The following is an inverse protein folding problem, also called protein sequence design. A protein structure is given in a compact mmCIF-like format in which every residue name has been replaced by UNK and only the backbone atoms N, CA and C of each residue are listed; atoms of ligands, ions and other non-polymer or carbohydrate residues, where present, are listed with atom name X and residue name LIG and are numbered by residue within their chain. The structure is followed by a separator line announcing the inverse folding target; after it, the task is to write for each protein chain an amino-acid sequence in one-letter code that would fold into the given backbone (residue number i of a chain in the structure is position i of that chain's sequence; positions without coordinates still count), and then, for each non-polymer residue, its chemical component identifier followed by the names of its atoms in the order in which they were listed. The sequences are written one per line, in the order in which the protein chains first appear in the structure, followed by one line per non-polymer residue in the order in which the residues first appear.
data_IF_427512399046
#
_entry.id   IF_427512399046
#
_cell.length_a   1.000
_cell.length_b   1.000
_cell.length_c   1.000
_cell.angle_alpha   90.00
_cell.angle_beta   90.00
_cell.angle_gamma   90.00
#
_symmetry.space_group_name_H-M   'P 1'
#
loop_
_entity.id
_entity.type
_entity.pdbx_description
1 polymer ?
#
# COMPACT_ATOMS: atom_id res chain seq x y z
N UNK A 1 13.20 -69.01 -47.08
CA UNK A 1 13.46 -67.66 -47.38
C UNK A 1 13.18 -66.53 -46.20
N UNK A 2 13.74 -66.28 -45.43
CA UNK A 2 13.42 -64.60 -44.53
C UNK A 2 12.33 -64.89 -43.61
N UNK A 3 12.83 -65.34 -42.51
CA UNK A 3 12.12 -64.85 -40.74
C UNK A 3 12.48 -63.20 -40.75
N UNK A 4 11.42 -62.36 -40.91
CA UNK A 4 11.67 -61.17 -40.63
C UNK A 4 11.00 -61.20 -38.80
N UNK A 5 11.87 -60.64 -38.28
CA UNK A 5 12.05 -59.96 -37.09
C UNK A 5 11.98 -58.56 -36.49
N UNK A 6 10.78 -58.31 -36.03
CA UNK A 6 10.43 -57.04 -35.70
C UNK A 6 10.17 -56.59 -34.27
N UNK A 7 11.98 -56.04 -33.62
CA UNK A 7 11.95 -55.75 -32.22
C UNK A 7 11.28 -54.42 -32.11
N UNK A 8 9.90 -54.32 -31.19
CA UNK A 8 9.25 -53.11 -31.06
C UNK A 8 9.66 -52.54 -29.77
N UNK A 9 10.84 -52.07 -29.57
CA UNK A 9 11.29 -51.14 -28.69
C UNK A 9 10.18 -50.21 -27.80
N UNK A 10 9.96 -51.23 -26.38
CA UNK A 10 9.32 -50.34 -25.62
C UNK A 10 10.23 -49.27 -24.75
N UNK A 11 9.54 -47.91 -25.27
CA UNK A 11 9.91 -46.58 -24.97
C UNK A 11 9.05 -46.28 -23.27
N UNK A 12 9.99 -46.96 -22.64
CA UNK A 12 9.47 -46.35 -20.99
C UNK A 12 9.59 -44.91 -20.60
N UNK A 13 8.20 -44.00 -20.88
CA UNK A 13 8.42 -42.62 -20.55
C UNK A 13 8.17 -42.58 -19.53
N UNK A 14 9.16 -42.05 -18.37
CA UNK A 14 9.28 -41.50 -17.11
C UNK A 14 8.41 -40.51 -16.78
N UNK A 15 7.27 -40.28 -16.46
CA UNK A 15 6.22 -39.18 -16.31
C UNK A 15 6.26 -38.83 -15.06
N UNK A 16 7.59 -37.96 -14.86
CA UNK A 16 7.89 -37.29 -13.66
C UNK A 16 6.72 -36.26 -13.49
N UNK A 17 5.89 -36.77 -12.41
CA UNK A 17 5.06 -35.55 -11.71
C UNK A 17 5.62 -35.08 -10.65
N UNK A 18 6.21 -34.11 -11.24
CA UNK A 18 6.36 -32.45 -10.16
C UNK A 18 5.38 -32.23 -9.63
N UNK A 19 5.05 -32.32 -8.04
CA UNK A 19 4.36 -32.45 -7.26
C UNK A 19 5.10 -30.78 -7.39
N UNK A 20 4.69 -29.61 -8.10
CA UNK A 20 5.10 -28.35 -7.07
C UNK A 20 3.73 -27.72 -6.42
N UNK A 21 4.29 -28.50 -5.19
CA UNK A 21 3.60 -27.79 -4.13
C UNK A 21 3.37 -26.29 -4.19
N UNK A 22 2.90 -24.96 -5.29
CA UNK A 22 2.82 -23.74 -4.93
C UNK A 22 1.86 -23.56 -3.95
N UNK A 23 2.88 -23.51 -2.54
CA UNK A 23 2.25 -22.40 -1.58
C UNK A 23 1.90 -21.18 -2.04
N UNK A 24 0.76 -21.01 -2.70
CA UNK A 24 0.12 -20.15 -3.12
C UNK A 24 -0.27 -19.13 -1.59
N UNK A 25 0.78 -18.53 -1.31
CA UNK A 25 1.06 -17.25 0.36
C UNK A 25 -0.34 -16.38 -0.78
N UNK A 26 -1.24 -16.37 -0.27
CA UNK A 26 -2.09 -15.97 -0.70
C UNK A 26 -2.12 -14.48 0.43
N UNK A 27 -1.16 -13.79 0.22
CA UNK A 27 -1.32 -12.38 0.38
C UNK A 27 -2.46 -11.60 0.22
N UNK A 28 -2.65 -11.52 1.51
CA UNK A 28 -4.39 -11.37 1.61
C UNK A 28 -4.20 -9.63 1.74
N UNK A 29 -4.09 -8.90 0.35
CA UNK A 29 -4.03 -7.51 -0.09
C UNK A 29 -5.14 -6.75 0.89
N UNK A 30 -4.63 -5.88 1.43
CA UNK A 30 -5.52 -4.91 2.67
C UNK A 30 -5.42 -3.59 1.81
N UNK A 31 -6.90 -3.47 0.83
CA UNK A 31 -7.04 -2.59 -0.17
C UNK A 31 -7.00 -1.05 0.02
N UNK A 32 -6.54 -0.61 1.29
CA UNK A 32 -6.48 1.01 1.72
C UNK A 32 -5.20 1.20 2.04
N UNK A 33 -3.81 -0.14 2.00
CA UNK A 33 -2.05 0.31 2.60
C UNK A 33 -2.06 0.47 1.54
N UNK A 34 -1.08 1.08 1.45
CA UNK A 34 -0.35 2.12 -0.27
C UNK A 34 -0.04 3.39 0.18
N UNK A 35 0.60 4.24 -0.97
CA UNK A 35 0.67 5.81 -0.77
C UNK A 35 -0.23 5.77 -1.99
N UNK A 36 -1.39 7.15 -1.81
CA UNK A 36 -1.88 7.59 -2.80
C UNK A 36 -2.03 9.21 -2.65
N UNK A 37 -2.08 9.78 -3.88
CA UNK A 37 -2.10 10.96 -4.38
C UNK A 37 -3.13 11.53 -4.82
N UNK A 38 -3.74 12.99 -4.61
CA UNK A 38 -4.58 13.08 -4.67
C UNK A 38 -5.12 14.95 -5.01
N UNK A 39 -5.85 15.41 -5.15
CA UNK A 39 -5.61 17.28 -5.88
C UNK A 39 -7.33 17.66 -4.88
N UNK A 40 -6.93 18.49 -3.82
CA UNK A 40 -8.04 18.88 -3.29
C UNK A 40 -8.35 20.03 -4.17
N UNK A 41 -10.22 19.87 -4.47
CA UNK A 41 -10.70 20.42 -5.69
C UNK A 41 -11.14 21.74 -4.83
N UNK A 42 -11.18 22.37 -3.90
CA UNK A 42 -11.36 23.56 -3.11
C UNK A 42 -10.53 24.89 -3.62
N UNK A 43 -9.18 23.88 -3.16
CA UNK A 43 -8.11 25.03 -3.09
C UNK A 43 -6.43 24.41 -4.18
N UNK A 44 -6.75 23.50 -4.71
CA UNK A 44 -5.73 23.00 -5.80
C UNK A 44 -4.39 22.35 -4.84
N UNK A 45 -4.49 22.27 -3.65
CA UNK A 45 -3.25 21.27 -3.04
C UNK A 45 -3.42 20.18 -3.87
N UNK A 46 -2.17 19.84 -3.98
CA UNK A 46 -1.78 18.21 -3.96
C UNK A 46 -1.61 17.59 -2.55
N UNK A 47 -1.76 16.54 -2.27
CA UNK A 47 -2.44 15.87 -1.25
C UNK A 47 -1.36 14.38 -1.14
N UNK A 48 -0.79 13.97 -0.19
CA UNK A 48 -0.60 12.48 0.01
C UNK A 48 -1.39 12.10 1.37
N UNK A 49 -1.66 11.03 0.95
CA UNK A 49 -1.83 9.93 1.95
C UNK A 49 -1.03 8.45 2.05
N UNK A 50 -0.38 8.23 3.19
CA UNK A 50 0.74 7.07 3.32
C UNK A 50 -0.80 6.14 4.34
N UNK A 51 -1.06 5.18 4.09
CA UNK A 51 -1.42 4.34 4.73
C UNK A 51 -0.94 2.91 4.62
N UNK A 52 -0.75 2.73 6.38
CA UNK A 52 -0.36 1.08 7.00
C UNK A 52 -0.80 0.44 7.65
N UNK A 53 -0.29 -0.59 7.76
CA UNK A 53 -1.29 -1.90 8.81
C UNK A 53 -0.70 -2.11 9.69
N UNK A 54 -0.90 -1.78 11.06
CA UNK A 54 -0.14 -2.08 12.42
C UNK A 54 -0.54 -3.20 13.02
N UNK A 55 0.53 -3.78 13.65
CA UNK A 55 0.30 -5.31 14.51
C UNK A 55 -0.83 -5.73 15.00
N UNK A 56 -1.08 -4.76 15.73
CA UNK A 56 -3.07 -4.84 16.24
C UNK A 56 -4.13 -4.88 14.85
N UNK A 57 -4.17 -4.48 13.86
CA UNK A 57 -4.72 -5.09 13.06
C UNK A 57 -5.26 -3.55 12.70
N UNK A 58 -5.03 -2.45 12.99
CA UNK A 58 -5.36 -0.75 12.69
C UNK A 58 -4.99 -0.54 11.81
N UNK A 59 -5.53 0.25 11.28
CA UNK A 59 -4.40 1.65 10.39
C UNK A 59 -3.82 2.49 10.37
N UNK A 60 -3.14 2.91 10.48
CA UNK A 60 -2.22 4.37 10.68
C UNK A 60 -2.09 4.69 9.07
N UNK A 61 -2.01 5.95 9.54
CA UNK A 61 -2.21 7.03 8.29
C UNK A 61 -1.41 8.51 8.72
N UNK A 62 -0.74 8.81 7.59
CA UNK A 62 0.15 10.10 7.63
C UNK A 62 0.29 10.71 6.39
N UNK A 63 -0.18 11.81 6.58
CA UNK A 63 -0.59 12.58 4.99
C UNK A 63 0.06 13.81 5.00
N UNK A 64 0.12 14.62 3.99
CA UNK A 64 0.97 15.83 3.47
C UNK A 64 -0.10 17.06 2.56
N UNK A 65 0.07 18.04 2.89
CA UNK A 65 -0.32 18.54 1.62
C UNK A 65 0.37 19.49 1.56
N UNK A 66 0.43 20.33 0.03
CA UNK A 66 1.48 21.47 -0.51
C UNK A 66 0.56 22.70 0.32
N UNK A 67 -1.09 22.65 0.34
CA UNK A 67 -2.04 23.77 0.58
C UNK A 67 -3.12 23.33 1.63
N UNK A 68 -3.15 23.79 2.60
CA UNK A 68 -4.26 23.60 3.12
C UNK A 68 -4.85 25.04 3.48
N UNK A 69 -6.22 24.95 3.13
CA UNK A 69 -7.29 26.41 3.49
C UNK A 69 -7.11 26.31 4.44
N UNK A 70 -7.61 25.55 5.89
CA UNK A 70 -7.37 25.77 7.38
C UNK A 70 -6.05 25.80 7.79
N UNK A 71 -4.90 26.11 7.27
CA UNK A 71 -3.90 26.07 7.63
C UNK A 71 -3.75 27.72 6.93
N UNK A 72 -4.59 28.70 6.42
CA UNK A 72 -4.73 30.12 6.22
C UNK A 72 -3.37 29.82 4.64
N UNK A 73 -3.65 28.67 4.12
CA UNK A 73 -2.62 28.14 2.77
C UNK A 73 -1.36 27.50 3.07
N UNK A 74 -0.85 27.52 4.26
CA UNK A 74 0.11 27.26 4.72
C UNK A 74 0.43 25.21 4.51
N UNK A 75 1.43 24.46 4.62
CA UNK A 75 1.32 23.13 4.30
C UNK A 75 1.12 22.63 5.86
N UNK A 76 1.16 21.61 5.78
CA UNK A 76 0.75 20.82 6.94
C UNK A 76 0.90 19.50 6.80
N UNK A 77 1.24 18.58 8.18
CA UNK A 77 0.90 17.27 8.07
C UNK A 77 0.00 16.51 8.53
N UNK A 78 -0.57 16.02 8.48
CA UNK A 78 -2.19 14.67 8.87
C UNK A 78 -1.23 13.51 9.50
N UNK A 79 -1.71 13.13 10.67
CA UNK A 79 -1.67 12.26 11.00
C UNK A 79 -2.55 11.04 12.05
N UNK A 80 -3.41 9.94 11.64
CA UNK A 80 -4.25 9.23 12.55
C UNK A 80 -4.15 8.17 12.62
N UNK A 81 -5.18 7.32 13.09
CA UNK A 81 -5.38 5.52 13.24
C UNK A 81 -6.99 5.90 12.85
N UNK A 82 -7.09 4.49 12.34
CA UNK A 82 -8.48 4.14 12.25
C UNK A 82 -8.72 2.61 11.87
N UNK A 83 -10.18 2.03 12.03
CA UNK A 83 -10.39 0.70 11.43
C UNK A 83 -11.05 0.60 9.98
N UNK A 84 -10.94 -0.61 9.49
CA UNK A 84 -12.04 -1.05 8.69
C UNK A 84 -13.18 -1.44 8.94
N UNK A 85 -14.25 -0.64 8.57
CA UNK A 85 -16.03 -1.08 8.51
C UNK A 85 -16.80 -1.22 7.27
N UNK A 86 -16.78 -2.12 7.25
CA UNK A 86 -16.88 -2.82 5.28
C UNK A 86 -16.06 -2.21 4.07
N UNK A 87 -16.37 -1.21 3.90
CA UNK A 87 -15.77 -0.95 3.00
C UNK A 87 -15.14 0.32 3.11
N UNK A 88 -15.41 1.02 4.18
CA UNK A 88 -14.83 2.19 4.57
C UNK A 88 -13.63 2.20 6.13
N UNK A 89 -12.46 3.17 5.17
CA UNK A 89 -11.40 3.02 6.58
C UNK A 89 -12.02 4.36 7.36
N UNK A 90 -12.48 4.72 8.23
CA UNK A 90 -12.53 5.66 9.24
C UNK A 90 -11.70 5.70 10.59
N UNK A 91 -11.32 7.03 9.82
CA UNK A 91 -10.41 7.59 10.70
C UNK A 91 -10.56 9.06 12.23
N UNK A 92 -9.83 9.02 13.10
CA UNK A 92 -9.82 10.59 13.77
C UNK A 92 -7.91 10.53 13.22
N UNK A 93 -8.08 11.63 12.76
CA UNK A 93 -6.75 12.38 11.85
C UNK A 93 -6.66 14.14 13.01
N UNK A 94 -5.43 14.16 12.69
CA UNK A 94 -5.10 15.69 13.60
C UNK A 94 -4.26 16.30 12.59
N UNK A 95 -4.41 17.23 11.99
CA UNK A 95 -3.88 18.42 10.94
C UNK A 95 -3.00 19.28 11.59
N UNK A 96 -1.82 19.13 11.94
CA UNK A 96 -0.54 19.87 12.46
C UNK A 96 -0.44 21.36 10.98
N UNK A 97 -0.57 21.89 11.25
CA UNK A 97 -0.29 23.19 10.27
C UNK A 97 1.35 23.84 10.71
N UNK A 98 1.63 24.28 9.73
CA UNK A 98 3.55 24.48 9.86
C UNK A 98 3.72 26.11 9.93
N UNK A 99 2.83 26.58 10.93
CA UNK A 99 2.68 28.22 11.42
C UNK A 99 3.47 27.90 12.80
N UNK A 100 4.12 29.17 13.46
CA UNK A 100 4.30 28.88 14.61
C UNK A 100 3.68 30.65 15.88
N UNK A 101 2.97 29.70 16.76
CA UNK A 101 2.69 27.99 16.75
C UNK A 101 1.89 27.61 16.40
N UNK A 102 2.65 26.14 16.07
CA UNK A 102 1.65 25.21 15.48
C UNK A 102 0.23 24.97 15.97
N UNK A 103 -0.93 25.00 14.80
CA UNK A 103 -2.11 24.83 14.96
C UNK A 103 -2.29 23.60 15.06
N UNK A 104 -3.58 22.72 15.38
CA UNK A 104 -4.11 21.68 15.28
C UNK A 104 -5.22 21.67 15.19
N UNK A 105 -5.65 20.81 14.39
CA UNK A 105 -7.20 20.63 13.71
C UNK A 105 -7.73 19.13 14.45
N UNK A 106 -8.42 18.48 14.98
CA UNK A 106 -9.20 17.12 15.03
C UNK A 106 -10.09 17.16 13.98
N UNK A 107 -10.20 15.95 13.42
CA UNK A 107 -11.12 15.98 12.04
C UNK A 107 -11.33 14.44 12.10
N UNK A 108 -12.63 13.96 11.59
CA UNK A 108 -13.18 13.09 11.28
C UNK A 108 -13.22 12.71 9.75
N UNK A 109 -12.20 11.41 9.67
CA UNK A 109 -12.13 11.22 8.22
C UNK A 109 -12.90 9.81 7.63
N UNK A 110 -13.84 9.62 6.32
CA UNK A 110 -13.75 8.58 6.24
C UNK A 110 -13.21 8.46 4.86
N UNK A 111 -12.66 7.22 4.70
CA UNK A 111 -11.81 6.69 3.20
C UNK A 111 -12.98 5.77 2.84
N UNK A 112 -13.72 6.04 1.55
CA UNK A 112 -14.03 5.08 0.66
C UNK A 112 -13.47 4.64 -0.82
N UNK A 113 -13.11 3.32 -0.56
CA UNK A 113 -12.37 2.58 -2.30
C UNK A 113 -13.54 2.36 -2.90
N UNK A 114 -13.17 3.06 -3.92
CA UNK A 114 -14.07 2.73 -5.19
C UNK A 114 -12.94 1.82 -6.06
N UNK A 115 -13.82 0.46 -6.24
CA UNK A 115 -12.98 -1.03 -6.71
C UNK A 115 -13.37 -0.56 -8.13
N UNK A 116 -13.73 -0.07 -8.50
CA UNK A 116 -14.43 0.16 -9.90
C UNK A 116 -13.10 0.57 -10.83
N UNK A 117 -12.89 2.34 -9.93
CA UNK A 117 -12.19 3.01 -10.30
C UNK A 117 -10.57 2.79 -9.96
N UNK A 118 -10.23 2.19 -8.64
CA UNK A 118 -9.08 1.91 -7.71
C UNK A 118 -8.90 3.17 -7.56
N UNK A 119 -9.73 3.90 -7.26
CA UNK A 119 -9.48 5.71 -6.54
C UNK A 119 -9.93 5.01 -4.71
N UNK A 120 -9.37 5.80 -4.19
CA UNK A 120 -9.30 6.43 -2.60
C UNK A 120 -10.42 7.77 -2.70
N UNK A 121 -11.47 7.62 -2.17
CA UNK A 121 -12.61 8.97 -1.44
C UNK A 121 -12.07 8.90 -0.36
N UNK A 122 -11.73 10.82 0.16
CA UNK A 122 -12.28 10.99 1.30
C UNK A 122 -12.94 12.33 1.54
N UNK A 123 -13.97 11.76 2.64
CA UNK A 123 -14.48 13.05 3.22
C UNK A 123 -14.67 12.80 4.49
N UNK A 124 -14.33 14.25 4.87
CA UNK A 124 -14.22 14.95 6.54
C UNK A 124 -15.78 15.37 7.18
N UNK A 125 -15.87 15.26 7.78
CA UNK A 125 -16.65 15.95 8.71
C UNK A 125 -17.26 17.49 8.27
N UNK A 126 -15.68 18.35 8.80
CA UNK A 126 -15.67 19.48 7.86
C UNK A 126 -15.93 19.55 6.62
N UNK A 127 -15.43 19.24 5.92
CA UNK A 127 -16.04 19.31 4.37
C UNK A 127 -17.69 18.87 3.98
N UNK A 128 -18.29 17.93 4.77
CA UNK A 128 -19.78 17.38 4.81
C UNK A 128 -20.46 18.77 5.19
N UNK A 129 -19.94 19.25 6.32
CA UNK A 129 -20.84 20.30 6.87
C UNK A 129 -20.62 21.58 6.18
N UNK A 130 -19.67 21.77 5.00
CA UNK A 130 -19.21 22.87 4.27
C UNK A 130 -19.95 22.50 2.78
N UNK A 131 -20.75 21.17 3.02
CA UNK A 131 -20.93 21.10 1.15
C UNK A 131 -19.87 20.77 0.18
N UNK A 132 -18.92 20.80 0.66
CA UNK A 132 -17.77 20.69 -0.28
C UNK A 132 -17.48 19.33 -1.10
N UNK A 133 -16.94 18.89 -2.29
CA UNK A 133 -16.91 17.58 -2.81
C UNK A 133 -15.48 17.04 -2.20
N UNK A 134 -15.58 15.47 -2.12
CA UNK A 134 -14.46 14.90 -1.71
C UNK A 134 -13.28 15.28 -2.45
N UNK A 135 -11.92 14.52 -1.55
CA UNK A 135 -11.08 14.59 -1.99
C UNK A 135 -10.79 13.41 -3.05
N UNK A 136 -10.29 13.11 -4.32
CA UNK A 136 -10.25 11.86 -4.97
C UNK A 136 -9.02 11.33 -5.44
N UNK A 137 -8.44 10.37 -4.58
CA UNK A 137 -6.97 9.75 -4.38
C UNK A 137 -6.66 8.41 -5.03
N UNK A 138 -5.48 8.70 -6.33
CA UNK A 138 -5.16 7.45 -6.79
C UNK A 138 -3.61 6.48 -6.08
N UNK A 139 -4.09 5.45 -6.46
CA UNK A 139 -2.90 4.90 -6.10
C UNK A 139 -1.43 4.87 -7.10
N UNK A 140 -0.52 5.22 -5.98
CA UNK A 140 0.78 5.59 -6.69
C UNK A 140 1.96 4.66 -6.05
N UNK A 141 1.96 3.83 -5.10
CA UNK A 141 2.54 2.42 -4.48
C UNK A 141 1.43 2.00 -3.99
N UNK A 142 2.08 0.52 -3.51
CA UNK A 142 1.54 -0.36 -3.09
C UNK A 142 2.71 -0.68 -2.16
N UNK A 143 2.15 -0.68 -0.95
CA UNK A 143 2.64 -1.10 0.19
C UNK A 143 2.88 -2.62 0.26
N UNK A 144 3.80 -3.29 0.17
CA UNK A 144 3.57 -5.11 0.41
C UNK A 144 3.72 -5.57 2.54
N UNK A 145 2.40 -5.80 2.47
CA UNK A 145 1.95 -6.36 3.81
C UNK A 145 2.55 -7.32 3.86
N UNK A 146 3.73 -7.62 4.50
CA UNK A 146 4.05 -9.03 4.58
C UNK A 146 3.46 -9.40 6.28
N UNK A 147 2.82 -10.19 6.44
CA UNK A 147 1.89 -10.48 7.24
C UNK A 147 2.85 -11.58 7.85
N UNK A 148 3.47 -11.78 8.77
CA UNK A 148 4.28 -12.33 9.18
C UNK A 148 3.64 -12.90 10.32
N UNK A 149 3.59 -14.36 9.21
CA UNK A 149 3.19 -15.72 10.08
C UNK A 149 3.50 -16.11 11.17
N UNK A 150 3.11 -15.70 12.73
CA UNK A 150 3.86 -16.37 13.78
C UNK A 150 3.96 -17.92 13.30
N UNK A 151 4.64 -18.37 12.89
CA UNK A 151 5.12 -19.97 13.21
C UNK A 151 6.01 -20.19 11.86
N UNK A 152 6.13 -19.76 10.91
CA UNK A 152 7.23 -19.92 9.56
C UNK A 152 8.26 -19.27 9.62
N UNK A 153 9.80 -19.27 9.99
CA UNK A 153 10.65 -18.48 9.66
C UNK A 153 11.01 -19.21 8.61
N UNK A 154 10.44 -18.52 7.51
CA UNK A 154 11.28 -18.87 6.14
C UNK A 154 11.43 -17.31 5.81
N UNK A 155 13.26 -17.12 5.83
CA UNK A 155 13.18 -15.91 5.09
C UNK A 155 13.30 -16.25 3.50
N UNK A 156 12.30 -15.82 2.68
CA UNK A 156 12.95 -15.92 1.12
C UNK A 156 13.32 -14.45 0.78
N UNK A 157 15.03 -14.21 0.91
CA UNK A 157 15.69 -13.70 0.11
C UNK A 157 15.31 -13.28 -1.14
N UNK A 158 14.26 -12.73 -1.64
CA UNK A 158 13.89 -12.53 -2.95
C UNK A 158 15.01 -10.98 -3.32
N UNK A 159 15.63 -11.91 -3.97
CA UNK A 159 16.80 -10.45 -4.42
C UNK A 159 16.58 -9.50 -4.66
N UNK A 160 17.30 -8.10 -4.18
CA UNK A 160 17.08 -6.83 -4.15
C UNK A 160 18.71 -6.83 -4.90
N UNK A 161 19.16 -7.29 -5.71
CA UNK A 161 20.80 -7.16 -6.34
C UNK A 161 20.97 -5.41 -6.51
N UNK A 162 21.29 -5.04 -5.21
CA UNK A 162 22.00 -3.58 -5.20
C UNK A 162 23.45 -4.43 -4.25
N UNK A 163 24.42 -4.60 -5.72
CA UNK A 163 25.69 -4.81 -5.59
C UNK A 163 26.89 -3.58 -4.69
N UNK A 164 26.45 -3.45 -3.72
CA UNK A 164 27.54 -2.24 -2.70
C UNK A 164 29.32 -3.04 -2.76
N UNK A 165 29.60 -2.61 -4.12
CA UNK A 165 31.31 -3.03 -3.99
C UNK A 165 32.02 -1.87 -3.11
N UNK A 166 32.23 -2.17 -2.00
CA UNK A 166 32.50 -1.22 -0.98
C UNK A 166 34.63 -1.51 -1.45
N UNK A 167 34.78 -0.66 -2.24
CA UNK A 167 36.55 -0.44 -2.49
C UNK A 167 37.23 -0.58 -0.89
N UNK A 168 38.37 -1.17 -0.87
CA UNK A 168 39.33 -1.01 0.54
C UNK A 168 40.05 -0.03 0.64
N UNK A 169 40.13 1.56 -0.08
CA UNK A 169 40.17 2.45 -0.53
C UNK A 169 39.40 3.74 0.04
N UNK A 170 38.16 3.54 0.34
CA UNK A 170 37.26 4.61 1.13
C UNK A 170 36.78 5.98 0.18
N UNK A 171 36.16 5.74 -0.87
CA UNK A 171 35.80 6.85 -1.76
C UNK A 171 34.97 6.64 -2.13
N UNK A 172 33.89 7.68 -2.39
CA UNK A 172 32.25 8.03 -2.42
C UNK A 172 32.62 8.68 -4.51
N UNK A 173 31.69 8.02 -4.77
CA UNK A 173 31.31 8.64 -6.29
C UNK A 173 29.96 8.52 -5.92
#
# INVERSE_FOLDING_TARGET
MKLCKTIVMATLIITGLTSQSVLANTEREIPFVGLWEGIDPDDGGNQLRSITLNEDGTLSLTGSSTYFSLCNGLRGVINGTGEIQGIVLETNVTLTCSNSPPSLYKVKAKYELDRKNGTLVERTDLRTKNNKPPIVFHLISRSQVYRRIKGATQFSEVGQKRVIMLRPDGGYR
#
